data_IF_116223662099
#
_entry.id   IF_116223662099
#
_cell.length_a   1.000
_cell.length_b   1.000
_cell.length_c   1.000
_cell.angle_alpha   90.00
_cell.angle_beta   90.00
_cell.angle_gamma   90.00
#
_symmetry.space_group_name_H-M   'P 1'
#
loop_
_entity.id
_entity.type
_entity.pdbx_description
1 polymer ?
#
# COMPACT_ATOMS: atom_id res chain seq x y z
N UNK A 1 -12.97 -4.51 27.33
CA UNK A 1 -12.63 -4.39 26.55
C UNK A 1 -12.70 -3.43 26.36
N UNK A 2 -12.55 -3.17 25.78
CA UNK A 2 -12.66 -3.21 25.32
C UNK A 2 -12.32 -2.91 24.85
N UNK A 3 -11.88 -2.89 25.40
CA UNK A 3 -11.71 -2.29 24.68
C UNK A 3 -11.73 -2.56 24.24
N UNK A 4 -10.99 -2.93 24.21
CA UNK A 4 -10.27 -3.20 23.63
C UNK A 4 -10.23 -3.46 23.54
N UNK A 5 -10.24 -3.28 23.51
CA UNK A 5 -9.73 -2.88 22.77
C UNK A 5 -9.32 -3.27 22.54
N UNK A 6 -9.43 -2.89 22.92
CA UNK A 6 -8.95 -2.93 22.55
C UNK A 6 -8.74 -3.55 21.75
N UNK A 7 -7.88 -3.35 22.41
CA UNK A 7 -7.62 -4.15 21.88
C UNK A 7 -7.28 -4.82 21.47
N UNK A 8 -7.26 -4.72 21.57
CA UNK A 8 -7.06 -5.37 20.63
C UNK A 8 -6.30 -4.69 19.66
N UNK A 9 -6.60 -4.87 19.75
CA UNK A 9 -5.25 -4.12 19.10
C UNK A 9 -5.04 -3.33 18.87
N UNK A 10 -5.33 -2.73 19.74
CA UNK A 10 -4.88 -1.35 19.52
C UNK A 10 -3.61 -0.48 18.94
N UNK A 11 -2.69 -1.76 18.79
CA UNK A 11 -1.26 -1.48 18.46
C UNK A 11 -1.44 -1.14 16.91
N UNK A 12 -2.50 -1.40 16.16
CA UNK A 12 -2.24 -0.76 14.41
C UNK A 12 -2.95 0.28 14.62
N UNK A 13 -3.70 1.05 15.51
CA UNK A 13 -4.32 2.39 15.78
C UNK A 13 -3.06 3.14 16.13
N UNK A 14 -2.31 3.31 17.38
CA UNK A 14 -1.13 3.42 18.19
C UNK A 14 -0.78 3.59 16.25
N UNK A 15 0.24 3.13 15.51
CA UNK A 15 1.31 2.50 14.63
C UNK A 15 0.70 3.82 13.37
N UNK A 16 -0.56 3.50 13.33
CA UNK A 16 -1.34 4.94 12.19
C UNK A 16 -1.19 5.91 12.66
N UNK A 17 -1.49 5.76 13.90
CA UNK A 17 -1.33 7.63 14.78
C UNK A 17 -0.27 8.70 14.33
N UNK A 18 1.27 7.44 14.73
CA UNK A 18 2.52 7.74 14.95
C UNK A 18 2.48 7.94 13.07
N UNK A 19 2.35 7.60 12.66
CA UNK A 19 2.52 7.74 10.59
C UNK A 19 2.06 9.01 10.39
N UNK A 20 0.85 9.41 10.74
CA UNK A 20 0.12 10.74 10.58
C UNK A 20 0.86 12.05 11.02
N UNK A 21 1.35 11.64 12.48
CA UNK A 21 2.28 12.43 12.71
C UNK A 21 3.31 13.30 12.13
N UNK A 22 4.15 11.73 11.46
CA UNK A 22 5.52 11.68 10.23
C UNK A 22 5.01 12.23 9.49
N UNK A 23 4.03 11.80 8.82
CA UNK A 23 3.75 11.99 6.85
C UNK A 23 2.69 12.76 7.22
N UNK A 24 1.92 13.37 7.83
CA UNK A 24 0.40 14.36 7.56
C UNK A 24 -0.47 13.07 7.16
N UNK A 25 -1.20 13.35 6.54
CA UNK A 25 -2.09 12.81 6.18
C UNK A 25 -1.66 11.18 5.50
N UNK A 26 -2.25 9.90 5.70
CA UNK A 26 -2.02 8.62 5.36
C UNK A 26 -3.20 7.61 4.88
N UNK A 27 -3.39 6.68 3.96
CA UNK A 27 -4.48 6.41 4.12
C UNK A 27 -4.03 4.84 4.08
N UNK A 28 -4.75 3.83 4.55
CA UNK A 28 -4.51 2.08 4.85
C UNK A 28 -5.37 1.91 3.30
N UNK A 29 -4.61 0.93 3.09
CA UNK A 29 -5.05 0.00 1.52
C UNK A 29 -4.42 -1.28 2.09
N UNK A 30 -5.70 -1.93 2.00
CA UNK A 30 -5.83 -3.61 2.18
C UNK A 30 -6.49 -4.46 0.99
N UNK A 31 -5.94 -5.67 0.70
CA UNK A 31 -6.20 -6.22 -0.26
C UNK A 31 -6.22 -7.13 -0.05
N UNK A 32 -7.20 -8.13 -0.27
CA UNK A 32 -6.96 -9.83 -0.32
C UNK A 32 -6.76 -10.74 -1.43
N UNK A 33 -5.72 -11.31 -1.49
CA UNK A 33 -5.00 -12.64 -2.48
C UNK A 33 -5.42 -14.28 -2.14
N UNK A 34 -5.98 -14.47 -3.16
CA UNK A 34 -5.92 -16.02 -2.86
C UNK A 34 -4.15 -16.78 -2.65
N UNK A 35 -4.32 -17.28 -1.77
CA UNK A 35 -2.75 -17.98 -1.45
C UNK A 35 -3.22 -19.46 -2.44
N UNK A 36 -4.79 -19.76 -2.41
CA UNK A 36 -5.02 -21.18 -3.26
C UNK A 36 -6.45 -21.44 -3.07
N UNK A 37 -7.05 -22.19 -3.84
CA UNK A 37 -8.31 -22.68 -3.68
C UNK A 37 -9.24 -22.65 -2.61
N UNK A 38 -8.72 -21.96 -1.58
CA UNK A 38 -8.95 -22.18 -0.10
C UNK A 38 -9.11 -21.24 0.22
N UNK A 39 -7.88 -20.76 0.40
CA UNK A 39 -7.36 -19.42 1.35
C UNK A 39 -6.87 -18.36 0.42
N UNK A 40 -7.59 -17.18 1.25
CA UNK A 40 -6.99 -15.54 1.30
C UNK A 40 -5.85 -15.43 2.30
N UNK A 41 -5.01 -14.33 1.54
CA UNK A 41 -4.56 -13.89 2.55
C UNK A 41 -4.65 -12.52 2.32
N UNK A 42 -5.04 -11.65 3.53
CA UNK A 42 -5.01 -10.28 3.51
C UNK A 42 -3.58 -9.34 3.68
N UNK A 43 -3.40 -8.57 2.75
CA UNK A 43 -2.36 -7.48 2.94
C UNK A 43 -2.73 -6.13 3.31
N UNK A 44 -1.92 -5.66 4.27
CA UNK A 44 -2.51 -4.20 4.23
C UNK A 44 -1.16 -3.22 4.50
N UNK A 45 -1.22 -2.45 3.92
CA UNK A 45 -0.15 -0.96 4.09
C UNK A 45 -0.54 0.22 4.12
N UNK A 46 0.25 1.35 4.29
CA UNK A 46 0.48 2.49 4.89
C UNK A 46 0.88 3.51 3.60
N UNK A 47 -0.03 4.60 2.55
CA UNK A 47 0.73 5.02 1.86
C UNK A 47 0.17 7.01 2.10
N UNK A 48 1.24 7.65 1.57
CA UNK A 48 1.10 8.94 1.36
C UNK A 48 0.41 9.17 0.43
N UNK A 49 -0.57 10.28 0.42
CA UNK A 49 -1.44 10.78 -0.82
C UNK A 49 -0.41 11.17 -2.23
N UNK A 50 -0.47 10.29 -3.15
CA UNK A 50 0.23 10.75 -4.30
C UNK A 50 0.35 12.01 -4.32
N UNK A 51 1.53 12.39 -5.30
CA UNK A 51 1.80 13.87 -5.79
C UNK A 51 1.31 13.84 -7.23
N UNK A 52 1.09 15.45 -7.62
CA UNK A 52 0.53 15.13 -9.25
C UNK A 52 2.16 14.50 -9.67
N UNK A 53 3.01 14.92 -9.52
CA UNK A 53 4.48 14.83 -10.35
C UNK A 53 4.07 13.06 -9.96
N UNK A 54 3.96 12.66 -9.26
CA UNK A 54 4.69 10.93 -8.67
C UNK A 54 3.74 10.66 -9.62
N UNK A 55 2.15 10.82 -9.88
CA UNK A 55 1.31 10.00 -10.52
C UNK A 55 1.89 10.17 -11.96
N UNK A 56 1.83 11.65 -12.24
CA UNK A 56 2.43 11.81 -13.42
C UNK A 56 3.02 11.06 -14.15
N UNK A 57 4.35 10.75 -13.33
CA UNK A 57 5.46 10.01 -13.77
C UNK A 57 4.95 8.55 -14.25
N UNK A 58 3.74 8.30 -13.33
CA UNK A 58 3.42 6.68 -13.28
C UNK A 58 2.68 6.08 -14.37
N UNK A 59 2.37 7.44 -15.22
CA UNK A 59 1.64 7.38 -16.87
C UNK A 59 2.53 7.19 -17.19
N UNK A 60 3.26 7.64 -17.51
CA UNK A 60 4.59 8.04 -18.49
C UNK A 60 5.65 6.77 -18.34
N UNK A 61 5.60 6.43 -17.20
CA UNK A 61 6.29 4.95 -16.78
C UNK A 61 5.30 3.97 -17.75
N UNK A 62 4.31 3.73 -17.43
CA UNK A 62 3.28 2.70 -17.85
C UNK A 62 3.35 2.75 -19.72
N UNK A 63 3.26 3.90 -20.05
CA UNK A 63 3.32 4.18 -21.34
C UNK A 63 4.56 3.18 -21.94
N UNK A 64 6.20 3.49 -21.13
CA UNK A 64 7.26 3.30 -21.77
C UNK A 64 7.72 1.97 -21.46
N UNK A 65 7.56 1.43 -20.21
CA UNK A 65 8.22 0.40 -19.38
C UNK A 65 6.92 -1.12 -19.17
N UNK A 66 5.69 -0.60 -19.45
CA UNK A 66 4.59 -1.54 -19.08
C UNK A 66 3.94 -0.98 -17.63
N UNK A 67 2.54 -1.31 -17.69
CA UNK A 67 1.83 -1.44 -15.90
C UNK A 67 2.45 -1.97 -14.96
N UNK A 68 3.15 -3.11 -15.27
CA UNK A 68 3.88 -3.56 -13.81
C UNK A 68 4.63 -3.18 -13.40
N UNK A 69 5.91 -2.82 -14.37
CA UNK A 69 7.14 -2.02 -13.23
C UNK A 69 6.25 -0.59 -13.09
N UNK A 70 5.86 0.36 -14.16
CA UNK A 70 5.23 1.14 -13.37
C UNK A 70 4.50 1.36 -11.87
N UNK A 71 3.29 0.10 -12.26
CA UNK A 71 2.91 0.19 -10.64
C UNK A 71 3.93 -0.40 -9.36
N UNK A 72 4.92 -0.66 -9.54
CA UNK A 72 5.60 -1.33 -8.47
C UNK A 72 6.52 0.21 -7.97
N UNK A 73 7.02 1.05 -9.41
CA UNK A 73 7.95 2.05 -8.61
C UNK A 73 6.71 3.00 -8.20
N UNK A 74 5.54 3.38 -8.55
CA UNK A 74 4.66 3.98 -7.93
C UNK A 74 3.96 3.74 -6.62
N UNK A 75 4.15 2.59 -6.32
CA UNK A 75 3.92 2.24 -4.71
C UNK A 75 5.15 2.37 -4.11
N UNK A 76 6.29 2.15 -4.26
CA UNK A 76 7.32 2.58 -3.27
C UNK A 76 7.62 4.06 -3.34
N UNK A 77 7.10 4.86 -4.08
CA UNK A 77 7.04 6.07 -4.15
C UNK A 77 6.40 6.58 -2.91
N UNK A 78 5.52 5.52 -2.54
CA UNK A 78 4.36 6.66 -1.73
C UNK A 78 3.73 5.57 -0.07
N UNK A 79 4.58 4.48 -0.48
CA UNK A 79 4.59 3.86 0.94
C UNK A 79 4.99 4.59 1.81
N UNK A 80 4.44 3.98 2.84
CA UNK A 80 5.08 4.71 3.79
C UNK A 80 6.85 4.16 4.29
N UNK A 81 8.13 4.41 4.87
CA UNK A 81 9.35 4.42 4.60
C UNK A 81 9.33 2.99 5.48
N UNK A 82 8.10 2.81 6.72
CA UNK A 82 8.61 1.94 7.38
C UNK A 82 8.15 0.21 6.72
N UNK A 83 7.11 0.12 5.77
CA UNK A 83 7.16 -0.46 5.40
C UNK A 83 7.46 -0.27 3.75
N UNK A 84 8.12 -0.25 3.09
CA UNK A 84 8.83 -0.27 2.30
C UNK A 84 9.39 -1.98 1.61
N UNK A 85 10.00 -2.33 2.89
CA UNK A 85 10.66 -3.50 2.73
C UNK A 85 10.14 -5.09 2.32
N UNK A 86 8.53 -4.17 3.46
CA UNK A 86 7.64 -5.48 3.15
C UNK A 86 7.07 -5.74 2.05
N UNK A 87 6.80 -4.35 1.73
CA UNK A 87 5.98 -4.19 0.16
C UNK A 87 6.76 -4.47 -0.67
N UNK A 88 7.83 -4.58 -0.65
CA UNK A 88 8.88 -5.36 -1.72
C UNK A 88 9.35 -6.71 -1.44
N UNK A 89 8.93 -7.41 -0.40
CA UNK A 89 8.81 -9.00 -0.51
C UNK A 89 7.89 -8.94 -1.25
N UNK A 90 6.77 -8.20 -0.82
CA UNK A 90 5.55 -9.19 -0.94
C UNK A 90 5.04 -9.34 -2.17
N UNK A 91 5.58 -8.19 -2.98
CA UNK A 91 5.55 -7.83 -4.75
C UNK A 91 6.44 -9.10 -4.96
N UNK A 92 7.27 -9.47 -4.74
CA UNK A 92 7.99 -10.52 -5.08
C UNK A 92 7.37 -11.50 -5.57
N UNK A 93 6.72 -11.90 -4.25
CA UNK A 93 5.74 -13.69 -4.35
C UNK A 93 4.74 -13.15 -4.81
N UNK A 94 3.78 -11.85 -4.40
CA UNK A 94 2.69 -11.71 -5.65
C UNK A 94 2.82 -10.66 -6.44
N UNK A 95 3.02 -10.47 -7.31
CA UNK A 95 3.48 -9.62 -8.25
C UNK A 95 2.05 -9.38 -8.66
N UNK A 96 0.99 -9.30 -8.95
CA UNK A 96 -0.79 -9.00 -9.19
C UNK A 96 -0.89 -8.13 -8.07
N UNK A 97 0.11 -8.14 -7.01
CA UNK A 97 -0.16 -7.25 -5.89
C UNK A 97 0.28 -5.43 -6.17
N UNK A 98 0.92 -5.51 -6.96
CA UNK A 98 1.07 -4.47 -7.63
C UNK A 98 0.75 -3.35 -7.95
N UNK A 99 -0.50 -4.29 -8.97
CA UNK A 99 -1.81 -3.31 -9.92
C UNK A 99 -2.49 -3.02 -9.01
N UNK A 100 -3.16 -4.36 -8.64
CA UNK A 100 -4.10 -4.48 -7.02
C UNK A 100 -3.74 -2.40 -6.59
N UNK A 101 -2.78 -3.36 -5.63
CA UNK A 101 -2.73 -1.72 -5.10
C UNK A 101 -2.46 -0.37 -5.59
N UNK A 102 -1.52 -0.52 -7.11
CA UNK A 102 -2.07 0.65 -7.74
C UNK A 102 -2.97 1.39 -8.52
N UNK A 103 -4.46 0.77 -8.46
CA UNK A 103 -5.60 0.78 -8.94
C UNK A 103 -6.42 1.45 -8.03
N UNK A 104 -6.02 0.82 -6.17
CA UNK A 104 -7.03 1.26 -5.30
C UNK A 104 -6.01 3.32 -4.72
N UNK A 105 -4.77 3.44 -5.15
CA UNK A 105 -4.43 4.54 -5.11
C UNK A 105 -4.18 5.80 -5.98
N UNK A 106 -4.76 5.10 -7.29
CA UNK A 106 -5.35 6.18 -8.23
C UNK A 106 -7.34 6.71 -7.79
N UNK A 107 -7.03 5.90 -6.73
CA UNK A 107 -9.11 5.89 -6.00
C UNK A 107 -8.88 6.99 -5.17
N UNK A 108 -7.33 7.64 -4.54
CA UNK A 108 -7.33 8.83 -3.68
C UNK A 108 -6.68 10.02 -3.96
N UNK A 109 -6.60 9.75 -5.30
CA UNK A 109 -5.89 11.25 -6.27
C UNK A 109 -6.45 12.39 -6.13
#
# INVERSE_FOLDING_TARGET
MEDIKKAEGTAPVSGEEQLRQKYGKIYRVSITVPVDDEETQEFTYHFKRPSVPSYDRYVKSAAKTGITKASKVFMLDNVVEEEQDKLTADMEENPGIAITIGNKLTEIL
#
